data_IF_827412230346
#
_entry.id   IF_827412230346
#
_cell.length_a   1.000
_cell.length_b   1.000
_cell.length_c   1.000
_cell.angle_alpha   90.00
_cell.angle_beta   90.00
_cell.angle_gamma   90.00
#
_symmetry.space_group_name_H-M   'P 1'
#
loop_
_entity.id
_entity.type
_entity.pdbx_description
1 polymer ?
#
# COMPACT_ATOMS: atom_id res chain seq x y z
N UNK A 1 6.54 -11.27 -26.48
CA UNK A 1 5.17 -10.40 -25.92
C UNK A 1 5.76 -10.48 -24.35
N UNK A 2 6.37 -10.15 -23.68
CA UNK A 2 6.29 -9.99 -21.80
C UNK A 2 5.38 -9.53 -21.53
N UNK A 3 3.81 -9.96 -21.56
CA UNK A 3 2.79 -9.08 -20.63
C UNK A 3 3.53 -8.92 -19.41
N UNK A 4 3.33 -7.17 -19.57
CA UNK A 4 3.71 -7.10 -17.75
C UNK A 4 2.19 -6.98 -17.59
N UNK A 5 2.38 -8.20 -16.63
CA UNK A 5 0.72 -8.52 -15.54
C UNK A 5 1.05 -6.64 -14.45
N UNK A 6 0.40 -5.78 -15.22
CA UNK A 6 0.23 -5.04 -14.34
C UNK A 6 -0.41 -5.49 -12.75
N UNK A 7 0.35 -5.54 -12.13
CA UNK A 7 -0.51 -5.89 -10.34
C UNK A 7 -1.52 -4.75 -9.81
N UNK A 8 -2.06 -4.22 -10.46
CA UNK A 8 -2.90 -3.41 -9.70
C UNK A 8 -2.69 -3.03 -8.42
N UNK A 9 -2.01 -2.67 -7.52
CA UNK A 9 -1.45 -2.60 -6.68
C UNK A 9 -2.51 -1.15 -5.65
N UNK A 10 -3.91 -1.29 -5.07
CA UNK A 10 -4.67 -0.16 -4.99
C UNK A 10 -3.63 0.40 -3.81
N UNK A 11 -3.74 1.67 -3.40
CA UNK A 11 -3.20 2.22 -2.52
C UNK A 11 -4.29 2.17 -1.24
N UNK A 12 -2.68 1.88 0.12
CA UNK A 12 -3.04 1.72 1.61
C UNK A 12 -4.50 3.40 1.51
N UNK A 13 -5.76 2.97 1.70
CA UNK A 13 -6.38 4.15 2.56
C UNK A 13 -6.08 5.06 3.13
N UNK A 14 -5.83 4.67 4.47
CA UNK A 14 -5.14 5.19 6.02
C UNK A 14 -4.02 5.45 5.63
N UNK A 15 -3.33 5.22 4.82
CA UNK A 15 -1.71 6.52 5.16
C UNK A 15 -1.76 6.70 3.57
N UNK A 16 -2.43 6.70 3.25
CA UNK A 16 -2.81 7.54 1.25
C UNK A 16 -1.56 7.10 0.23
N UNK A 17 -1.20 6.05 0.71
CA UNK A 17 -0.10 5.45 0.62
C UNK A 17 1.47 5.92 0.24
N UNK A 18 2.06 6.86 1.75
CA UNK A 18 2.61 6.96 2.42
C UNK A 18 3.53 5.89 2.77
N UNK A 19 2.93 5.33 3.64
CA UNK A 19 3.51 4.09 4.37
C UNK A 19 3.56 4.44 5.47
N UNK A 20 3.27 5.63 6.27
CA UNK A 20 3.56 5.71 7.32
C UNK A 20 2.04 6.83 8.17
N UNK A 21 1.88 6.40 9.24
CA UNK A 21 0.98 7.05 10.21
C UNK A 21 0.92 8.41 10.37
N UNK A 22 0.16 8.66 11.23
CA UNK A 22 -0.24 10.51 11.32
C UNK A 22 1.12 10.95 12.46
N UNK A 23 1.59 10.15 13.47
CA UNK A 23 2.55 9.92 14.10
C UNK A 23 4.19 10.42 13.27
N UNK A 24 4.16 9.77 11.86
CA UNK A 24 5.24 9.44 10.94
C UNK A 24 5.95 8.10 11.39
N UNK A 25 5.17 7.26 12.08
CA UNK A 25 5.45 5.81 12.30
C UNK A 25 5.01 4.70 11.07
N UNK A 26 5.29 3.82 11.18
CA UNK A 26 5.20 3.21 10.04
C UNK A 26 3.42 2.48 9.74
N UNK A 27 2.74 2.25 9.18
CA UNK A 27 1.32 2.54 8.69
C UNK A 27 1.69 1.09 9.28
N UNK A 28 0.43 1.06 9.86
CA UNK A 28 0.34 -0.33 10.40
C UNK A 28 -0.46 -1.28 9.71
N UNK A 29 -1.58 -0.26 8.58
CA UNK A 29 -2.18 -1.20 8.39
C UNK A 29 -1.84 -2.07 6.33
N UNK A 30 -1.06 -1.25 6.17
CA UNK A 30 -0.03 -1.66 4.92
C UNK A 30 1.13 -2.14 5.12
N UNK A 31 1.37 -2.29 6.72
CA UNK A 31 2.83 -2.60 6.97
C UNK A 31 3.94 -1.92 6.25
N UNK A 32 3.62 -0.91 6.33
CA UNK A 32 4.75 0.45 5.54
C UNK A 32 4.75 0.58 3.79
N UNK A 33 3.97 -0.71 3.44
CA UNK A 33 4.09 -0.25 1.76
C UNK A 33 3.47 0.43 0.95
N UNK A 34 2.77 0.96 1.78
CA UNK A 34 1.95 2.26 1.33
C UNK A 34 0.65 1.40 0.36
N UNK A 35 0.81 0.04 0.14
CA UNK A 35 -0.21 -0.49 -0.53
C UNK A 35 -1.41 -1.30 0.06
N UNK A 36 -2.87 -0.90 -0.72
CA UNK A 36 -4.20 -1.49 0.20
C UNK A 36 -3.44 -3.04 0.11
N UNK A 37 -3.61 -3.84 1.29
CA UNK A 37 -3.36 -5.46 1.53
C UNK A 37 -4.80 -5.98 2.41
N UNK A 38 -5.66 -4.87 2.02
CA UNK A 38 -7.11 -5.37 2.90
C UNK A 38 -7.65 -6.24 1.55
N UNK A 39 -7.56 -7.39 0.63
CA UNK A 39 -8.09 -8.06 -0.14
C UNK A 39 -7.18 -9.13 -0.74
N UNK A 40 -5.79 -9.47 0.12
CA UNK A 40 -5.10 -10.45 -0.38
C UNK A 40 -5.81 -12.16 0.48
#
# INVERSE_FOLDING_TARGET
MTSDVTVIHYRCCTCNGTGLDDDRGTCRDCDGSGIDNHGA
#
